data_IF_133949643187
#
_entry.id   IF_133949643187
#
_cell.length_a   1.000
_cell.length_b   1.000
_cell.length_c   1.000
_cell.angle_alpha   90.00
_cell.angle_beta   90.00
_cell.angle_gamma   90.00
#
_symmetry.space_group_name_H-M   'P 1'
#
loop_
_entity.id
_entity.type
_entity.pdbx_description
1 polymer ?
#
# COMPACT_ATOMS: atom_id res chain seq x y z
N UNK A 1 13.54 -6.37 9.31
CA UNK A 1 12.75 -5.84 8.79
C UNK A 1 12.75 -4.40 8.44
N UNK A 2 13.08 -3.84 7.18
CA UNK A 2 13.67 -2.52 6.66
C UNK A 2 12.00 -2.55 7.20
N UNK A 3 12.07 -1.11 8.14
CA UNK A 3 11.24 0.31 8.30
C UNK A 3 10.95 0.96 6.88
N UNK A 4 9.44 0.08 6.17
CA UNK A 4 8.61 0.91 5.15
C UNK A 4 8.34 1.90 5.57
N UNK A 5 7.74 2.38 6.84
CA UNK A 5 7.38 3.91 6.66
C UNK A 5 8.50 5.29 6.47
N UNK A 6 9.69 5.15 6.68
CA UNK A 6 10.85 5.60 6.44
C UNK A 6 11.36 5.64 5.17
N UNK A 7 10.51 4.94 3.98
CA UNK A 7 10.63 5.16 2.44
C UNK A 7 10.24 6.67 2.17
N UNK A 8 8.89 6.98 2.97
CA UNK A 8 8.38 8.05 3.12
C UNK A 8 9.84 9.39 2.91
N UNK A 9 11.05 9.15 3.61
CA UNK A 9 12.32 10.34 3.50
C UNK A 9 12.77 10.44 2.46
N UNK A 10 12.17 9.59 1.33
CA UNK A 10 12.81 10.16 -0.52
C UNK A 10 12.14 10.45 -1.10
N UNK A 11 11.04 11.67 -0.63
CA UNK A 11 9.87 12.01 -1.22
C UNK A 11 10.09 13.56 -0.63
N UNK A 12 9.64 14.30 -1.00
CA UNK A 12 8.88 15.52 -0.89
C UNK A 12 7.24 15.37 -0.91
N UNK A 13 6.84 15.48 0.81
CA UNK A 13 5.73 15.23 0.96
C UNK A 13 5.03 16.48 1.43
N UNK A 14 3.88 16.30 0.59
CA UNK A 14 2.74 17.99 0.88
C UNK A 14 1.57 17.66 1.67
N UNK A 15 0.49 18.42 2.10
CA UNK A 15 -0.49 18.01 2.75
C UNK A 15 -0.31 17.47 3.72
N UNK A 16 -0.02 18.42 4.51
CA UNK A 16 0.25 17.93 6.25
C UNK A 16 1.77 16.56 6.05
N UNK A 17 2.26 16.35 5.61
CA UNK A 17 3.17 15.35 5.13
C UNK A 17 2.68 14.27 5.41
N UNK A 18 1.12 13.93 4.12
CA UNK A 18 0.51 12.75 4.00
C UNK A 18 0.53 12.52 2.44
N UNK A 19 1.01 13.08 1.49
CA UNK A 19 1.09 12.76 0.26
C UNK A 19 2.16 13.09 -0.54
N UNK A 20 2.40 12.62 -1.40
CA UNK A 20 3.09 12.62 -2.92
C UNK A 20 2.33 13.30 -4.05
N UNK A 21 3.47 13.86 -5.09
CA UNK A 21 2.65 13.69 -5.98
C UNK A 21 2.60 13.18 -7.29
N UNK A 22 1.67 13.23 -8.01
CA UNK A 22 1.57 11.62 -9.17
C UNK A 22 2.38 11.68 -9.73
N UNK A 23 3.73 12.83 -10.09
CA UNK A 23 4.73 12.57 -10.95
C UNK A 23 5.42 12.01 -9.66
N UNK A 24 5.86 11.50 -8.78
CA UNK A 24 6.92 11.22 -8.00
C UNK A 24 6.13 9.57 -8.04
N UNK A 25 4.30 9.74 -8.13
CA UNK A 25 4.34 8.36 -7.73
C UNK A 25 4.72 7.52 -9.09
N UNK A 26 4.32 8.25 -10.02
CA UNK A 26 4.74 7.64 -11.38
C UNK A 26 6.44 7.12 -11.58
N UNK A 27 6.88 8.11 -11.36
CA UNK A 27 8.55 7.74 -11.42
C UNK A 27 9.02 6.57 -10.51
N UNK A 28 8.33 6.79 -9.66
CA UNK A 28 9.34 5.40 -8.24
C UNK A 28 8.26 4.18 -8.47
N UNK A 29 7.32 4.21 -8.38
CA UNK A 29 6.27 3.13 -8.48
C UNK A 29 6.02 2.35 -9.74
N UNK A 30 5.75 1.62 -10.26
CA UNK A 30 5.51 0.45 -11.05
C UNK A 30 4.35 -0.42 -11.26
N UNK A 31 3.46 -0.89 -11.66
CA UNK A 31 2.41 -1.73 -12.03
C UNK A 31 3.43 -3.19 -12.82
N UNK A 32 3.24 -3.95 -11.64
CA UNK A 32 3.24 -5.30 -12.39
C UNK A 32 1.93 -6.58 -12.32
N UNK A 33 2.62 -7.53 -13.00
CA UNK A 33 1.54 -8.18 -13.10
C UNK A 33 1.10 -9.25 -12.31
N UNK A 34 2.46 -8.80 -10.86
CA UNK A 34 1.53 -9.77 -9.76
C UNK A 34 0.03 -9.06 -9.35
N UNK A 35 -0.35 -9.86 -8.52
CA UNK A 35 -1.92 -9.77 -7.73
C UNK A 35 -1.37 -9.94 -6.30
N UNK A 36 -2.04 -9.52 -5.57
CA UNK A 36 -2.00 -9.39 -4.30
C UNK A 36 -3.81 -10.05 -3.84
N UNK A 37 -4.52 -10.64 -2.75
CA UNK A 37 -5.21 -10.61 -1.62
C UNK A 37 -4.88 -10.57 -0.34
N UNK A 38 -5.55 -9.27 -0.07
CA UNK A 38 -5.15 -8.86 1.32
C UNK A 38 -5.97 -8.24 2.01
N UNK A 39 -6.13 -7.60 3.68
CA UNK A 39 -7.09 -6.83 4.14
C UNK A 39 -6.57 -5.80 5.05
N UNK A 40 -7.79 -4.60 4.91
CA UNK A 40 -6.85 -3.45 5.54
C UNK A 40 -7.99 -3.83 7.47
N UNK A 41 -8.39 -5.07 7.52
CA UNK A 41 -8.54 -5.24 9.06
C UNK A 41 -9.30 -4.11 9.73
N UNK A 42 -10.40 -3.59 9.31
CA UNK A 42 -11.28 -2.66 9.35
C UNK A 42 -11.01 -1.12 9.16
N UNK A 43 -9.36 -0.85 9.36
CA UNK A 43 -9.42 0.43 9.53
C UNK A 43 -9.86 1.18 8.58
N UNK A 44 -9.87 1.03 7.15
CA UNK A 44 -10.87 1.71 5.78
C UNK A 44 -11.48 1.84 5.58
N UNK A 45 -12.96 1.19 6.99
CA UNK A 45 -13.61 1.29 7.51
C UNK A 45 -15.17 0.77 6.95
N UNK A 46 -14.29 -0.57 6.19
CA UNK A 46 -15.25 -1.49 5.12
C UNK A 46 -14.99 -3.17 5.80
N UNK A 47 -14.16 -3.24 5.45
CA UNK A 47 -13.05 -4.21 5.25
C UNK A 47 -12.99 -5.04 6.88
N UNK A 48 -14.40 -4.97 7.64
CA UNK A 48 -14.03 -5.74 8.89
C UNK A 48 -14.04 -7.53 9.15
N UNK A 49 -13.54 -8.03 10.10
CA UNK A 49 -14.22 -9.29 9.98
C UNK A 49 -13.25 -9.95 9.03
N UNK A 50 -12.26 -9.44 9.00
CA UNK A 50 -10.87 -9.75 7.79
C UNK A 50 -11.25 -9.83 6.47
N UNK A 51 -12.34 -9.09 5.91
CA UNK A 51 -12.87 -9.06 4.79
C UNK A 51 -11.66 -8.74 3.72
N UNK A 52 -11.09 -9.52 2.47
CA UNK A 52 -10.56 -9.49 1.81
C UNK A 52 -10.38 -8.49 0.14
N UNK A 53 -9.47 -7.96 0.12
CA UNK A 53 -9.65 -7.30 -1.32
C UNK A 53 -8.23 -8.03 -2.28
N UNK A 54 -8.60 -7.93 -3.58
CA UNK A 54 -7.51 -8.28 -4.28
C UNK A 54 -7.04 -6.97 -5.55
N UNK A 55 -5.82 -6.93 -5.45
CA UNK A 55 -5.11 -5.24 -6.15
C UNK A 55 -4.19 -5.88 -7.07
N UNK A 56 -3.78 -5.26 -7.79
CA UNK A 56 -2.60 -5.58 -8.43
C UNK A 56 -1.16 -4.99 -7.38
N UNK A 57 -0.10 -5.32 -7.99
CA UNK A 57 1.39 -5.23 -6.96
C UNK A 57 1.41 -4.20 -8.02
N UNK A 58 2.23 -3.24 -7.39
CA UNK A 58 3.35 -1.96 -7.65
C UNK A 58 5.26 -2.38 -6.90
N UNK A 59 5.53 -2.13 -7.41
CA UNK A 59 7.44 -2.20 -7.37
C UNK A 59 8.18 -0.78 -7.19
N UNK A 60 8.76 -0.80 -6.02
CA UNK A 60 9.66 0.51 -6.75
C UNK A 60 10.77 0.19 -6.85
N UNK A 61 11.55 1.51 -7.22
CA UNK A 61 13.17 1.62 -7.64
C UNK A 61 13.97 2.25 -6.65
N UNK A 62 13.06 2.78 -5.29
CA UNK A 62 13.64 2.61 -4.11
C UNK A 62 14.42 1.78 -3.65
N UNK A 63 15.99 1.89 -3.44
CA UNK A 63 17.45 1.29 -2.78
C UNK A 63 16.44 0.49 -1.28
N UNK A 64 16.91 -0.49 -1.29
CA UNK A 64 16.43 -1.27 0.34
C UNK A 64 14.77 -1.44 -0.01
N UNK A 65 14.20 -1.09 -0.44
CA UNK A 65 12.77 -1.04 -0.75
C UNK A 65 12.09 -2.05 -1.77
N UNK A 66 13.47 -2.50 -2.58
CA UNK A 66 12.71 -3.50 -3.91
C UNK A 66 12.09 -4.29 -3.86
N UNK A 67 12.09 -4.89 -2.62
CA UNK A 67 11.24 -6.30 -2.23
C UNK A 67 9.70 -6.29 -1.52
N UNK A 68 9.57 -4.64 -1.71
CA UNK A 68 8.24 -4.42 -0.97
C UNK A 68 7.42 -4.76 -1.75
N UNK A 69 6.00 -4.62 -1.59
CA UNK A 69 4.50 -5.22 -2.11
C UNK A 69 3.65 -3.86 -1.47
N UNK A 70 3.91 -2.86 -2.87
CA UNK A 70 2.89 -2.17 -2.72
C UNK A 70 1.50 -2.37 -3.37
N UNK A 71 0.13 -1.89 -3.30
CA UNK A 71 -0.94 -1.63 -3.68
C UNK A 71 -1.64 -0.40 -3.71
N UNK A 72 -2.38 0.41 -4.88
CA UNK A 72 -2.75 1.40 -4.95
C UNK A 72 -4.51 1.13 -4.61
N UNK A 73 -5.15 2.13 -3.62
CA UNK A 73 -6.46 2.29 -3.76
C UNK A 73 -7.07 3.54 -3.61
N UNK A 74 -7.92 3.79 -4.42
CA UNK A 74 -8.25 5.47 -4.47
C UNK A 74 -7.09 5.93 -4.18
N UNK A 75 -6.95 7.70 -3.64
CA UNK A 75 -5.81 8.24 -3.42
C UNK A 75 -4.57 7.58 -2.52
N UNK A 76 -5.00 6.88 -1.67
CA UNK A 76 -3.72 5.53 -0.90
C UNK A 76 -2.76 5.00 -1.39
N UNK A 77 -1.68 4.69 -1.07
CA UNK A 77 -0.61 3.83 -1.50
C UNK A 77 -0.05 3.57 -0.40
N UNK A 78 -0.52 1.63 -0.61
CA UNK A 78 -0.35 1.52 0.65
C UNK A 78 0.39 0.17 0.62
N UNK A 79 1.27 -0.58 1.63
CA UNK A 79 2.50 -1.52 1.88
C UNK A 79 1.93 -2.81 1.97
N UNK A 80 2.03 -4.27 1.74
CA UNK A 80 1.68 -5.22 2.41
C UNK A 80 2.73 -5.70 3.37
N UNK A 81 2.04 -5.96 4.87
CA UNK A 81 2.79 -6.30 5.91
C UNK A 81 2.47 -7.85 5.58
N UNK A 82 3.03 -8.72 5.77
CA UNK A 82 2.87 -10.51 5.73
C UNK A 82 3.24 -10.72 7.48
N UNK A 83 3.98 -10.22 8.31
CA UNK A 83 4.52 -10.81 9.57
C UNK A 83 3.05 -11.26 10.78
N UNK A 84 2.25 -10.51 10.24
CA UNK A 84 0.52 -10.77 10.99
C UNK A 84 -0.85 -10.76 9.80
N UNK A 85 -0.63 -12.07 9.55
CA UNK A 85 -1.90 -12.46 8.79
C UNK A 85 -3.18 -12.34 9.23
N UNK A 86 -3.97 -11.93 8.73
CA UNK A 86 -5.81 -11.91 8.99
C UNK A 86 -6.11 -12.83 9.01
N UNK A 87 -7.41 -13.35 9.81
CA UNK A 87 -8.21 -14.40 9.26
C UNK A 87 -9.79 -13.63 9.20
N UNK A 88 -10.18 -14.17 7.84
CA UNK A 88 -11.68 -13.79 6.96
C UNK A 88 -12.60 -14.69 7.73
N UNK A 89 -13.44 -14.00 8.79
CA UNK A 89 -14.31 -15.14 9.30
C UNK A 89 -15.29 -15.77 8.24
N UNK A 90 -15.76 -15.20 7.06
CA UNK A 90 -16.45 -15.96 6.09
C UNK A 90 -15.98 -17.24 5.58
N UNK A 91 -14.59 -17.01 5.34
CA UNK A 91 -14.27 -17.75 3.93
C UNK A 91 -13.16 -18.80 5.37
N UNK A 92 -12.92 -18.30 6.18
CA UNK A 92 -11.70 -19.81 7.02
C UNK A 92 -10.30 -18.89 6.72
N UNK A 93 -9.93 -18.49 5.21
CA UNK A 93 -9.09 -17.71 5.00
C UNK A 93 -7.94 -16.72 5.58
N UNK A 94 -6.15 -16.92 5.69
CA UNK A 94 -5.87 -15.91 6.46
C UNK A 94 -5.10 -14.99 5.30
N UNK A 95 -5.06 -13.70 5.44
CA UNK A 95 -4.23 -12.69 4.41
C UNK A 95 -3.62 -11.48 4.85
N UNK A 96 -2.45 -11.39 4.20
CA UNK A 96 -1.91 -10.62 4.49
C UNK A 96 -2.38 -8.98 5.04
N UNK A 97 -2.01 -7.99 5.86
CA UNK A 97 -2.44 -6.96 5.92
C UNK A 97 -2.29 -5.46 4.98
N UNK A 98 -2.85 -4.53 5.28
CA UNK A 98 -2.39 -3.76 4.36
C UNK A 98 -2.15 -2.29 5.21
N UNK A 99 -1.01 -1.54 5.20
CA UNK A 99 -1.24 -0.25 5.99
C UNK A 99 -0.77 0.98 5.16
N UNK A 100 -1.27 2.32 5.04
CA UNK A 100 -0.72 3.81 4.91
C UNK A 100 0.28 3.89 4.56
N UNK A 101 0.91 4.22 3.18
CA UNK A 101 2.63 4.79 3.18
C UNK A 101 2.26 6.25 2.60
N UNK A 102 1.43 6.69 2.01
CA UNK A 102 1.24 8.28 1.32
C UNK A 102 0.06 8.19 0.72
N UNK A 103 -0.81 9.49 0.88
CA UNK A 103 -1.56 9.80 -0.42
C UNK A 103 -1.04 9.93 -1.62
N UNK A 104 -1.58 9.77 -3.29
CA UNK A 104 -1.31 10.13 -4.23
C UNK A 104 -2.01 10.95 -4.66
N UNK A 105 -1.37 12.50 -4.35
CA UNK A 105 -2.11 13.39 -5.32
C UNK A 105 -2.65 13.31 -6.71
N UNK A 106 -3.25 14.30 -7.19
CA UNK A 106 -4.65 13.94 -8.46
C UNK A 106 -3.30 14.98 -9.20
N UNK A 107 -3.68 14.51 -10.62
CA UNK A 107 -2.39 15.41 -11.42
C UNK A 107 -3.61 17.00 -11.36
N UNK A 108 -2.97 18.01 -11.19
CA UNK A 108 -3.33 19.01 -11.85
C UNK A 108 -4.11 19.07 -13.18
N UNK A 109 -5.35 19.58 -13.09
CA UNK A 109 -5.92 18.96 -15.25
C UNK A 109 -5.24 20.42 -15.55
#
# INVERSE_FOLDING_TARGET
MTNIYALRNHFELHEYKTAITRADFEAHFKATKEKVTFTFGGWDGKSYHGESRTARVYRTDIKGYEDVRFIKVGKGLHYIEDALPILEEATGETHPSAEWLVDVLKSAR
#
